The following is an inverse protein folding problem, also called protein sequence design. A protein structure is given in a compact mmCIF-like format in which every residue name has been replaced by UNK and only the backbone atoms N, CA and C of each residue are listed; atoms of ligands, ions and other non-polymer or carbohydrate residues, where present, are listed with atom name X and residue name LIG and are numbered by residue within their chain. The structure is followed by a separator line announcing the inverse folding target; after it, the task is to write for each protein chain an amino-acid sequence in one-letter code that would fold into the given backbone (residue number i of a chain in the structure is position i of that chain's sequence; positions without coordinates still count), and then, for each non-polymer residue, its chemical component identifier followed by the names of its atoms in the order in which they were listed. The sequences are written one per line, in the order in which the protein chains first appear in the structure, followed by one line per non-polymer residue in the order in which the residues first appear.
data_IF_713849034598
#
_entry.id   IF_713849034598
#
_cell.length_a   1.000
_cell.length_b   1.000
_cell.length_c   1.000
_cell.angle_alpha   90.00
_cell.angle_beta   90.00
_cell.angle_gamma   90.00
#
_symmetry.space_group_name_H-M   'P 1'
#
loop_
_entity.id
_entity.type
_entity.pdbx_description
1 polymer ?
#
# COMPACT_ATOMS: atom_id res chain seq x y z
N UNK A 1 11.59 13.37 2.22
CA UNK A 1 12.80 12.07 2.43
C UNK A 1 12.89 12.10 1.28
N UNK A 2 12.14 11.23 -0.09
CA UNK A 2 12.38 11.06 -1.01
C UNK A 2 13.07 12.26 -2.43
N UNK A 3 12.07 13.30 -2.15
CA UNK A 3 12.87 14.56 -2.73
C UNK A 3 13.91 14.39 -2.87
N UNK A 4 14.26 14.41 -1.29
CA UNK A 4 15.82 14.90 -0.87
C UNK A 4 16.49 14.23 -1.27
N UNK A 5 16.65 12.82 -1.07
CA UNK A 5 17.40 11.72 -1.74
C UNK A 5 17.31 11.55 -3.27
N UNK A 6 16.35 11.99 -3.84
CA UNK A 6 16.30 12.47 -5.45
C UNK A 6 17.24 13.33 -5.79
N UNK A 7 17.49 14.60 -4.78
CA UNK A 7 17.59 15.96 -5.16
C UNK A 7 19.69 15.29 -4.73
N UNK A 8 20.24 14.93 -3.86
CA UNK A 8 21.04 14.14 -3.59
C UNK A 8 21.96 13.59 -4.62
N UNK A 9 21.18 12.32 -4.76
CA UNK A 9 21.74 11.36 -5.91
C UNK A 9 21.65 12.47 -7.29
N UNK A 10 21.11 13.39 -7.95
CA UNK A 10 20.70 14.03 -9.24
C UNK A 10 22.46 15.19 -8.88
N UNK A 11 22.60 15.79 -7.55
CA UNK A 11 23.53 16.43 -6.94
C UNK A 11 25.56 15.24 -7.24
N UNK A 12 25.23 14.17 -7.16
CA UNK A 12 26.35 13.21 -7.40
C UNK A 12 26.77 12.86 -8.23
N UNK A 13 25.72 12.43 -8.68
CA UNK A 13 25.49 12.52 -10.77
C UNK A 13 26.46 13.27 -11.46
N UNK A 14 25.94 14.86 -11.14
CA UNK A 14 26.56 16.33 -11.57
C UNK A 14 28.27 16.07 -11.49
N UNK A 15 27.85 15.72 -9.90
CA UNK A 15 29.87 15.95 -9.86
C UNK A 15 30.41 14.53 -10.45
N UNK A 16 30.19 13.56 -10.32
CA UNK A 16 31.00 12.57 -10.68
C UNK A 16 31.62 12.69 -12.44
N UNK A 17 29.89 13.26 -13.08
CA UNK A 17 30.42 13.93 -14.29
C UNK A 17 31.25 15.41 -14.94
N UNK A 18 31.76 15.70 -13.62
CA UNK A 18 32.68 16.96 -13.33
C UNK A 18 31.81 18.36 -13.96
N UNK A 19 30.47 18.30 -14.09
CA UNK A 19 29.45 18.87 -14.38
C UNK A 19 29.29 20.17 -13.10
N UNK A 20 29.42 19.33 -11.98
CA UNK A 20 29.11 20.30 -10.66
C UNK A 20 29.84 21.40 -10.28
N UNK A 21 29.34 22.59 -9.82
CA UNK A 21 30.39 23.87 -9.70
C UNK A 21 29.59 24.17 -7.92
N UNK A 22 30.29 25.48 -7.59
CA UNK A 22 29.91 25.88 -6.19
C UNK A 22 28.96 26.85 -6.41
N UNK A 23 28.40 27.02 -7.46
CA UNK A 23 26.80 27.61 -7.62
C UNK A 23 25.77 27.29 -8.28
N UNK A 24 26.61 25.78 -8.66
CA UNK A 24 25.56 25.22 -9.41
C UNK A 24 23.96 25.18 -8.57
N UNK A 25 23.05 25.58 -9.25
CA UNK A 25 21.80 24.63 -8.84
C UNK A 25 21.38 23.40 -8.05
N UNK A 26 22.21 23.14 -8.44
CA UNK A 26 22.08 21.38 -7.74
C UNK A 26 22.84 21.11 -6.13
N UNK A 27 23.51 22.34 -5.73
CA UNK A 27 23.61 21.99 -4.45
C UNK A 27 22.58 22.41 -3.61
N UNK A 28 21.39 22.88 -3.41
CA UNK A 28 20.14 23.14 -3.17
C UNK A 28 18.77 22.57 -3.23
N UNK A 29 18.22 22.32 -2.11
CA UNK A 29 17.10 21.76 -2.36
C UNK A 29 16.20 22.91 -1.73
N UNK A 30 14.98 23.01 -2.34
CA UNK A 30 13.85 23.34 -1.02
C UNK A 30 13.20 22.28 -0.54
N UNK A 31 13.18 22.63 0.91
CA UNK A 31 12.50 22.11 1.99
C UNK A 31 11.76 22.83 2.82
N UNK A 32 10.63 22.34 3.24
CA UNK A 32 9.42 22.68 3.91
C UNK A 32 9.49 21.88 5.03
N UNK A 33 9.74 22.23 6.34
CA UNK A 33 10.03 21.70 7.91
C UNK A 33 8.11 21.96 8.51
N UNK A 34 7.70 20.65 9.36
CA UNK A 34 6.54 20.65 9.75
C UNK A 34 6.77 20.39 11.17
N UNK A 35 6.07 20.54 12.00
CA UNK A 35 6.05 19.68 13.49
C UNK A 35 4.92 18.34 13.02
N UNK A 36 5.44 17.34 13.60
CA UNK A 36 5.24 15.72 13.58
C UNK A 36 3.49 16.09 14.34
N UNK A 37 3.40 17.04 15.64
CA UNK A 37 2.41 17.38 15.82
C UNK A 37 1.66 18.23 16.16
N UNK A 38 2.02 19.09 14.60
CA UNK A 38 1.45 20.15 14.05
C UNK A 38 0.18 20.13 13.57
N UNK A 39 -1.52 21.04 14.77
CA UNK A 39 -2.35 20.16 14.14
C UNK A 39 -2.94 20.75 12.81
N UNK A 40 -2.72 21.38 12.06
CA UNK A 40 -2.57 21.45 10.49
C UNK A 40 -1.88 20.35 10.00
N UNK A 41 -1.39 19.84 10.69
CA UNK A 41 -0.67 18.62 9.16
C UNK A 41 -1.73 17.14 9.11
N UNK A 42 -1.99 17.24 8.06
CA UNK A 42 -3.15 16.51 7.85
C UNK A 42 -2.29 15.10 6.80
N UNK A 43 -2.38 13.70 7.76
CA UNK A 43 -1.51 12.64 7.31
C UNK A 43 -2.77 11.97 6.18
N UNK A 44 -3.00 11.68 4.72
CA UNK A 44 -3.85 10.98 4.52
C UNK A 44 -3.49 9.50 3.98
N UNK A 45 -4.78 8.63 4.57
CA UNK A 45 -3.73 6.97 3.86
C UNK A 45 -3.59 7.20 2.94
N UNK A 46 -3.18 6.01 2.11
CA UNK A 46 -2.69 5.82 0.73
C UNK A 46 -3.50 4.52 0.20
N UNK A 47 -4.72 4.65 -0.18
CA UNK A 47 -5.14 3.22 -0.55
C UNK A 47 -4.70 2.90 -1.97
N UNK A 48 -4.54 1.36 -2.54
CA UNK A 48 -4.04 0.94 -3.63
C UNK A 48 -5.37 0.44 -4.42
N UNK A 49 -5.27 0.54 -5.91
CA UNK A 49 -6.35 0.10 -6.92
C UNK A 49 -5.07 -0.90 -7.33
N UNK A 50 -5.61 -2.47 -7.44
CA UNK A 50 -4.10 -3.42 -8.13
C UNK A 50 -5.08 -3.99 -9.48
N UNK A 51 -4.14 -3.45 -10.42
CA UNK A 51 -4.43 -4.53 -11.56
C UNK A 51 -3.26 -5.25 -12.03
N UNK A 52 -3.90 -5.64 -12.91
CA UNK A 52 -2.34 -7.06 -13.26
C UNK A 52 -2.71 -8.34 -12.75
N UNK A 53 -4.03 -8.36 -12.03
CA UNK A 53 -4.73 -9.77 -11.93
C UNK A 53 -5.37 -10.21 -13.16
N UNK A 54 -5.59 -11.89 -12.99
CA UNK A 54 -7.29 -12.18 -13.55
C UNK A 54 -8.63 -11.52 -12.15
N UNK A 55 -9.66 -11.56 -13.25
CA UNK A 55 -11.17 -11.38 -12.41
C UNK A 55 -10.58 -12.19 -11.06
N UNK A 56 -10.74 -11.45 -9.80
CA UNK A 56 -10.95 -12.28 -8.42
C UNK A 56 -11.94 -11.73 -8.01
N UNK A 57 -12.99 -12.70 -7.38
CA UNK A 57 -14.00 -12.90 -6.21
C UNK A 57 -13.41 -12.78 -4.93
N UNK A 58 -14.42 -12.49 -3.89
CA UNK A 58 -14.46 -12.34 -2.86
C UNK A 58 -13.81 -13.82 -2.13
N UNK A 59 -14.28 -15.27 -3.36
CA UNK A 59 -14.12 -16.70 -3.14
C UNK A 59 -12.62 -16.19 -3.00
N UNK A 60 -12.36 -16.37 -4.32
CA UNK A 60 -10.72 -16.05 -4.54
C UNK A 60 -10.29 -15.74 -3.44
N UNK A 61 -10.23 -14.84 -2.77
CA UNK A 61 -9.65 -13.50 -1.72
C UNK A 61 -9.33 -14.80 -0.52
N UNK A 62 -10.66 -14.48 0.01
CA UNK A 62 -10.86 -15.92 1.07
C UNK A 62 -9.53 -17.69 0.68
N UNK A 63 -9.89 -17.70 -0.49
CA UNK A 63 -9.38 -19.39 -0.63
C UNK A 63 -7.76 -18.67 -0.75
N UNK A 64 -7.35 -17.40 -0.93
CA UNK A 64 -5.94 -17.01 -0.84
C UNK A 64 -5.28 -16.60 0.87
N UNK A 65 -5.74 -15.94 1.17
CA UNK A 65 -5.35 -15.35 2.04
C UNK A 65 -6.08 -16.10 3.54
N UNK A 66 -7.61 -16.90 3.57
CA UNK A 66 -7.89 -17.23 4.85
C UNK A 66 -6.97 -18.30 6.09
N UNK A 67 -5.86 -18.80 5.74
CA UNK A 67 -4.79 -19.31 6.37
C UNK A 67 -3.72 -18.23 7.03
N UNK A 68 -3.88 -16.96 6.60
CA UNK A 68 -2.83 -16.30 7.90
C UNK A 68 -3.51 -14.90 8.27
N UNK A 69 -5.30 -14.67 7.77
CA UNK A 69 -6.37 -14.05 8.27
C UNK A 69 -7.82 -13.76 8.44
N UNK A 70 -8.29 -13.58 9.35
CA UNK A 70 -9.44 -13.86 9.66
C UNK A 70 -10.01 -13.11 9.10
N UNK A 71 -11.03 -12.81 8.17
CA UNK A 71 -11.93 -12.15 7.02
C UNK A 71 -13.37 -12.37 6.94
N UNK A 72 -13.71 -11.18 7.20
CA UNK A 72 -15.26 -10.72 7.42
C UNK A 72 -15.64 -10.06 6.07
N UNK A 73 -16.99 -10.33 5.93
CA UNK A 73 -17.78 -9.76 4.69
C UNK A 73 -18.36 -8.34 5.34
N UNK A 74 -18.36 -7.14 4.63
CA UNK A 74 -18.64 -6.03 4.79
C UNK A 74 -19.33 -5.61 3.80
N UNK A 75 -20.51 -4.37 3.98
CA UNK A 75 -21.22 -3.97 3.27
C UNK A 75 -20.96 -3.03 2.06
N UNK A 76 -19.22 -2.23 2.85
CA UNK A 76 -19.15 -1.19 2.07
C UNK A 76 -18.10 -0.54 2.28
N UNK A 77 -16.99 -0.11 1.64
CA UNK A 77 -15.45 0.61 1.42
C UNK A 77 -15.61 1.52 2.83
N UNK A 78 -17.08 2.46 3.10
CA UNK A 78 -16.61 3.03 4.80
C UNK A 78 -16.80 2.21 5.78
N UNK A 79 -17.94 1.17 5.62
CA UNK A 79 -17.76 -0.05 7.02
C UNK A 79 -16.45 -0.61 6.89
N UNK A 80 -15.88 -1.40 6.01
CA UNK A 80 -14.61 -1.90 5.95
C UNK A 80 -13.37 -0.58 6.76
N UNK A 81 -13.58 0.33 6.50
CA UNK A 81 -12.88 2.12 6.82
C UNK A 81 -13.01 2.35 8.32
N UNK A 82 -14.41 2.45 8.84
CA UNK A 82 -14.45 2.58 10.14
C UNK A 82 -14.21 1.36 11.07
N UNK A 83 -14.25 0.63 10.72
CA UNK A 83 -13.78 -1.01 11.55
C UNK A 83 -12.40 -0.74 11.71
N UNK A 84 -11.68 -0.17 11.00
CA UNK A 84 -10.36 -0.71 10.27
C UNK A 84 -9.52 0.87 11.30
N UNK A 85 -10.29 1.88 11.54
CA UNK A 85 -10.27 3.30 12.68
C UNK A 85 -10.64 2.74 14.16
N UNK A 86 -11.43 1.56 13.98
CA UNK A 86 -11.81 1.16 15.25
C UNK A 86 -10.65 0.51 15.63
N UNK A 87 -10.18 -0.46 15.00
CA UNK A 87 -8.97 -1.29 15.41
C UNK A 87 -7.81 -0.76 15.44
N UNK A 88 -7.15 0.18 14.94
CA UNK A 88 -6.63 1.42 15.10
C UNK A 88 -4.69 0.79 14.72
N UNK A 89 -4.67 -0.45 14.35
CA UNK A 89 -4.01 -1.34 13.92
C UNK A 89 -3.38 -1.46 12.33
N UNK A 90 -1.90 -1.85 12.43
CA UNK A 90 -1.21 -1.38 11.24
C UNK A 90 -1.56 -3.04 10.24
N UNK A 91 -1.95 -4.51 10.81
CA UNK A 91 -2.77 -5.00 10.65
C UNK A 91 -3.58 -5.84 10.03
N UNK A 92 -5.00 -4.53 9.55
CA UNK A 92 -5.83 -4.98 9.47
C UNK A 92 -6.44 -3.83 7.51
N UNK A 93 -6.69 -4.39 6.89
CA UNK A 93 -7.05 -4.24 5.67
C UNK A 93 -8.70 -4.48 5.05
N UNK A 94 -9.02 -3.44 4.51
CA UNK A 94 -10.06 -3.78 3.51
C UNK A 94 -10.16 -4.39 2.23
N UNK A 95 -10.72 -4.53 1.38
CA UNK A 95 -10.33 -5.52 0.68
C UNK A 95 -11.91 -5.22 -0.42
N UNK A 96 -11.92 -4.74 -1.75
CA UNK A 96 -12.94 -4.46 -2.67
C UNK A 96 -12.46 -5.40 -3.80
N UNK A 97 -13.54 -6.25 -4.16
CA UNK A 97 -13.84 -6.86 -5.56
C UNK A 97 -14.76 -6.47 -6.34
N UNK A 98 -14.12 -5.57 -7.58
CA UNK A 98 -14.90 -5.37 -8.82
C UNK A 98 -15.66 -6.34 -9.48
N UNK A 99 -15.19 -7.23 -9.29
CA UNK A 99 -15.99 -8.90 -10.02
C UNK A 99 -17.50 -8.72 -9.43
N UNK A 100 -17.64 -9.00 -7.99
CA UNK A 100 -18.54 -9.18 -7.30
C UNK A 100 -18.94 -7.93 -6.49
N UNK A 101 -18.90 -6.73 -6.66
CA UNK A 101 -19.06 -5.53 -5.93
C UNK A 101 -19.24 -5.81 -4.64
N UNK A 102 -18.22 -6.73 -4.04
CA UNK A 102 -18.04 -7.04 -2.41
C UNK A 102 -17.00 -6.53 -1.84
N UNK A 103 -17.08 -6.14 -0.40
CA UNK A 103 -16.31 -5.66 0.50
C UNK A 103 -15.84 -6.88 1.38
N UNK A 104 -14.53 -6.94 2.16
CA UNK A 104 -13.76 -8.15 3.04
C UNK A 104 -12.82 -6.99 3.87
N UNK A 105 -13.12 -7.09 5.27
CA UNK A 105 -12.06 -6.86 6.01
C UNK A 105 -11.40 -7.91 6.84
N UNK A 106 -10.06 -7.51 6.75
CA UNK A 106 -9.00 -8.55 6.87
C UNK A 106 -8.78 -7.69 8.16
N UNK A 107 -8.15 -9.22 8.97
CA UNK A 107 -7.51 -8.86 10.12
C UNK A 107 -5.95 -9.90 9.97
N UNK A 108 -5.19 -9.36 10.13
CA UNK A 108 -4.15 -10.81 10.27
C UNK A 108 -4.10 -11.71 11.62
N UNK A 109 -3.93 -12.59 11.83
CA UNK A 109 -3.67 -13.73 12.32
C UNK A 109 -2.50 -14.10 12.56
N UNK A 110 -1.77 -14.17 11.55
CA UNK A 110 -0.30 -14.97 11.39
C UNK A 110 0.55 -13.69 10.44
N UNK A 111 1.28 -13.13 11.19
CA UNK A 111 2.44 -12.05 10.45
C UNK A 111 3.68 -12.68 10.38
N UNK A 112 3.85 -13.59 10.86
CA UNK A 112 5.50 -14.39 10.81
C UNK A 112 6.06 -14.59 9.54
N UNK A 113 5.38 -15.01 8.44
CA UNK A 113 5.84 -15.02 6.98
C UNK A 113 6.49 -14.19 7.16
N UNK A 114 6.41 -12.74 7.40
CA UNK A 114 7.40 -11.45 6.93
C UNK A 114 8.60 -12.04 7.30
N UNK A 115 8.99 -12.87 8.27
CA UNK A 115 10.11 -13.00 8.77
C UNK A 115 11.42 -13.52 7.78
N UNK A 116 10.67 -14.15 6.92
CA UNK A 116 11.30 -15.36 5.96
C UNK A 116 10.90 -14.69 4.35
N UNK A 117 10.10 -13.55 4.44
CA UNK A 117 9.57 -12.66 2.61
C UNK A 117 10.48 -11.16 3.24
N UNK A 118 10.83 -11.08 4.06
CA UNK A 118 11.72 -10.01 4.14
C UNK A 118 13.14 -9.85 5.24
N UNK A 119 13.83 -10.92 5.31
CA UNK A 119 14.88 -11.22 6.21
C UNK A 119 15.88 -9.58 6.78
N UNK A 120 16.18 -9.04 5.50
CA UNK A 120 17.04 -7.59 5.40
C UNK A 120 16.22 -6.93 6.12
N UNK A 121 15.18 -6.32 6.45
CA UNK A 121 14.24 -5.42 7.18
C UNK A 121 14.31 -5.41 8.49
N UNK A 122 14.22 -4.27 9.57
CA UNK A 122 13.62 -4.59 10.52
C UNK A 122 12.28 -4.93 11.16
N UNK A 123 12.14 -5.54 12.14
CA UNK A 123 10.91 -6.20 12.73
C UNK A 123 9.97 -5.08 12.84
N UNK A 124 10.44 -3.54 12.94
CA UNK A 124 8.99 -2.38 12.59
C UNK A 124 9.11 -2.05 10.85
N UNK A 125 10.05 -2.38 10.59
CA UNK A 125 9.17 -2.50 8.72
C UNK A 125 8.17 -3.14 8.59
N UNK A 126 8.65 -4.66 8.97
CA UNK A 126 8.20 -5.81 8.70
C UNK A 126 6.66 -5.89 9.68
N UNK A 127 6.55 -4.87 10.57
CA UNK A 127 5.24 -4.76 11.10
C UNK A 127 4.39 -3.43 10.52
N UNK A 128 5.20 -2.67 9.24
CA UNK A 128 4.75 -1.85 8.84
C UNK A 128 2.90 -2.64 8.25
N UNK A 129 1.91 -1.81 7.80
CA UNK A 129 0.40 -2.80 7.33
C UNK A 129 0.98 -2.35 5.92
N UNK A 130 1.91 -1.54 5.36
CA UNK A 130 2.17 -1.49 4.17
C UNK A 130 2.88 -2.76 3.34
N UNK A 131 3.87 -2.91 4.39
CA UNK A 131 5.04 -3.89 4.30
C UNK A 131 4.13 -5.15 3.51
N UNK A 132 3.19 -5.17 4.73
CA UNK A 132 2.04 -6.67 5.11
C UNK A 132 1.29 -6.86 3.86
N UNK A 133 1.13 -5.97 3.18
CA UNK A 133 0.26 -5.56 2.29
C UNK A 133 1.16 -5.72 0.74
N UNK A 134 1.95 -5.48 0.75
CA UNK A 134 3.18 -5.62 -0.35
C UNK A 134 3.70 -7.56 -0.20
N UNK A 135 4.38 -7.21 0.95
CA UNK A 135 5.10 -8.43 0.66
C UNK A 135 4.19 -9.83 0.81
N UNK A 136 3.34 -10.03 2.24
CA UNK A 136 2.72 -11.11 2.58
C UNK A 136 1.20 -10.84 1.37
N UNK A 137 0.72 -10.32 1.47
CA UNK A 137 -0.50 -9.97 0.78
C UNK A 137 -0.62 -10.16 -0.64
N UNK A 138 -0.13 -9.37 -1.48
CA UNK A 138 0.17 -9.36 -2.91
C UNK A 138 1.49 -9.96 -3.51
N UNK A 139 2.62 -10.03 -3.15
CA UNK A 139 3.82 -10.41 -3.67
C UNK A 139 3.90 -12.13 -3.23
N UNK A 140 3.41 -12.67 -2.09
CA UNK A 140 3.11 -13.83 -1.43
C UNK A 140 2.15 -14.63 -1.23
N UNK A 141 0.78 -14.53 -0.99
CA UNK A 141 -0.30 -14.87 -1.51
C UNK A 141 -0.90 -14.68 -2.57
N UNK A 142 -1.45 -13.87 -3.16
CA UNK A 142 -2.19 -13.44 -4.15
C UNK A 142 -1.42 -13.97 -5.53
N UNK A 143 -0.41 -13.61 -5.97
CA UNK A 143 1.04 -13.95 -6.96
C UNK A 143 1.33 -15.27 -6.57
N UNK A 144 1.16 -15.92 -5.63
CA UNK A 144 1.48 -17.23 -5.28
C UNK A 144 0.21 -18.45 -6.07
N UNK A 145 -0.79 -17.59 -6.20
CA UNK A 145 -1.86 -18.36 -6.74
C UNK A 145 -1.94 -18.11 -8.42
N UNK A 146 -1.43 -17.01 -8.49
CA UNK A 146 -1.33 -16.33 -10.08
C UNK A 146 -0.01 -16.08 -10.51
N UNK A 147 0.85 -17.31 -10.81
CA UNK A 147 2.42 -16.51 -10.79
C UNK A 147 2.01 -15.36 -12.11
N UNK A 148 1.27 -15.39 -12.75
CA UNK A 148 1.72 -15.13 -14.43
C UNK A 148 0.95 -13.25 -13.98
N UNK A 149 0.27 -13.65 -13.00
CA UNK A 149 -0.27 -12.08 -12.65
C UNK A 149 1.35 -11.02 -12.16
N UNK A 150 1.05 -9.42 -12.94
CA UNK A 150 1.89 -8.76 -13.04
C UNK A 150 1.04 -7.46 -12.04
N UNK A 151 1.19 -7.48 -11.08
CA UNK A 151 0.52 -6.42 -10.48
C UNK A 151 0.85 -5.08 -10.34
N UNK A 152 0.32 -4.18 -10.79
CA UNK A 152 0.58 -2.44 -10.99
C UNK A 152 0.01 -1.76 -9.99
N UNK A 153 0.18 -0.98 -8.86
CA UNK A 153 -0.97 -0.49 -7.94
C UNK A 153 -0.77 1.29 -8.83
N UNK A 154 -2.04 1.70 -8.28
CA UNK A 154 -2.58 2.97 -8.36
C UNK A 154 -2.91 3.58 -7.14
N UNK A 155 -2.00 4.53 -6.15
CA UNK A 155 -2.17 5.15 -5.62
C UNK A 155 -3.40 6.32 -5.46
N UNK A 156 -4.25 6.22 -4.74
CA UNK A 156 -5.35 7.05 -4.40
C UNK A 156 -5.65 7.44 -2.88
N UNK A 157 -5.94 8.55 -2.41
CA UNK A 157 -6.27 9.02 -1.20
C UNK A 157 -7.52 9.40 -0.48
N UNK A 158 -8.75 9.28 -1.26
CA UNK A 158 -9.59 9.46 -1.45
C UNK A 158 -10.60 8.49 -1.69
N UNK A 159 -11.77 8.12 -0.89
CA UNK A 159 -12.65 7.05 -0.80
C UNK A 159 -13.41 7.40 -2.16
N UNK A 160 -13.80 8.45 -2.40
CA UNK A 160 -14.61 8.50 -3.80
C UNK A 160 -13.63 8.12 -5.07
N UNK A 161 -11.75 7.72 -5.06
CA UNK A 161 -11.30 7.76 -6.25
C UNK A 161 -11.59 6.00 -6.45
N UNK A 162 -11.87 5.24 -4.23
CA UNK A 162 -11.66 3.81 -4.48
C UNK A 162 -13.20 3.65 -5.44
N UNK A 163 -14.26 4.31 -4.99
CA UNK A 163 -15.41 4.15 -5.47
C UNK A 163 -15.44 4.04 -7.05
N UNK A 164 -14.72 5.02 -7.54
CA UNK A 164 -14.61 5.39 -8.88
C UNK A 164 -13.72 3.89 -9.46
N UNK A 165 -12.81 3.37 -9.01
CA UNK A 165 -12.05 2.28 -9.02
C UNK A 165 -12.57 1.06 -9.79
N UNK A 166 -13.40 0.79 -8.52
CA UNK A 166 -14.44 -0.46 -8.50
C UNK A 166 -15.63 -0.47 -9.69
N UNK A 167 -16.35 1.13 -9.19
CA UNK A 167 -17.66 1.29 -10.14
C UNK A 167 -16.77 0.86 -11.92
N UNK A 168 -16.01 1.85 -12.30
CA UNK A 168 -15.32 1.73 -13.65
C UNK A 168 -14.65 0.06 -13.69
N UNK A 169 -14.31 -0.91 -12.89
CA UNK A 169 -13.47 -1.43 -13.04
C UNK A 169 -12.07 -1.54 -13.80
N UNK A 170 -11.37 -0.73 -13.21
CA UNK A 170 -10.70 -0.03 -13.44
C UNK A 170 -9.61 -0.79 -12.82
N UNK A 171 -9.76 -2.03 -12.08
CA UNK A 171 -8.83 -2.43 -11.09
C UNK A 171 -9.34 -3.93 -10.69
N UNK A 172 -8.72 -4.84 -10.11
CA UNK A 172 -9.30 -5.90 -9.74
C UNK A 172 -9.28 -6.27 -8.32
N UNK A 173 -8.48 -5.33 -7.98
CA UNK A 173 -8.56 -5.50 -6.29
C UNK A 173 -8.49 -3.83 -6.08
N UNK A 174 -9.16 -3.32 -4.80
CA UNK A 174 -9.27 -2.21 -4.45
C UNK A 174 -9.05 -2.50 -2.91
N UNK A 175 -7.92 -1.92 -2.70
CA UNK A 175 -7.03 -2.51 -1.04
C UNK A 175 -7.17 -0.98 -0.12
N UNK A 176 -7.82 -0.75 1.11
CA UNK A 176 -7.96 0.52 2.13
C UNK A 176 -6.61 -0.09 2.88
N UNK A 177 -5.68 0.85 3.00
CA UNK A 177 -4.60 0.84 4.10
C UNK A 177 -4.97 2.08 5.42
N UNK A 178 -4.47 1.39 6.26
CA UNK A 178 -3.66 3.07 6.75
C UNK A 178 -2.55 3.53 7.15
#
# INVERSE_FOLDING_TARGET
HHRYETSCNYKNELAEAGQLNETSPANHTLMMFCGMEDPGLAILPTHRLVSGFPELSTGDIKAALGEHFSIEEVETAEAAWESMEMDGGQEVFGIGTPSDGKWLLLRATDTSPMNELAPEQSDVWRGLGVSILHRQIVDHLLKGKHPEADPKFKFVHLMDEVHTGMNEKTCQLAILVM
#
